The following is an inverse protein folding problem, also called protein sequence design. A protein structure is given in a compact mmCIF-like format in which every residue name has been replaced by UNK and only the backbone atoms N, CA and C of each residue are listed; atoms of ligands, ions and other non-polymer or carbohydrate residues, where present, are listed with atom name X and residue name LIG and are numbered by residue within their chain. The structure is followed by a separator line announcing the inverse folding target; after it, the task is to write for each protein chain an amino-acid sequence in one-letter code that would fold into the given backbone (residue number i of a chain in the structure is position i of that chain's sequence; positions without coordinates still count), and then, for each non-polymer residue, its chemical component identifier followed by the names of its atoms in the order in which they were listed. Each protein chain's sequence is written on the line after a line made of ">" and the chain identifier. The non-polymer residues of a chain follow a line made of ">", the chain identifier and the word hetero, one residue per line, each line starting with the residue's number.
data_IF_614671317796
#
_entry.id   IF_614671317796
#
_cell.length_a   1.000
_cell.length_b   1.000
_cell.length_c   1.000
_cell.angle_alpha   90.00
_cell.angle_beta   90.00
_cell.angle_gamma   90.00
#
_symmetry.space_group_name_H-M   'P 1'
#
loop_
_entity.id
_entity.type
_entity.pdbx_description
1 polymer ?
#
# COMPACT_ATOMS: atom_id res chain seq x y z
N UNK A 1 -22.50 -14.51 1.40
CA UNK A 1 -21.33 -13.70 0.53
C UNK A 1 -20.01 -13.96 1.95
N UNK A 2 -18.97 -14.30 1.35
CA UNK A 2 -17.72 -14.37 2.38
C UNK A 2 -17.91 -13.13 3.32
N UNK A 3 -17.27 -13.22 4.86
CA UNK A 3 -16.93 -12.17 5.58
C UNK A 3 -16.94 -11.29 5.54
N UNK A 4 -15.85 -10.91 4.29
CA UNK A 4 -15.56 -9.24 4.29
C UNK A 4 -15.86 -8.83 2.97
N UNK A 5 -17.06 -9.62 2.30
CA UNK A 5 -17.48 -9.25 0.79
C UNK A 5 -18.05 -7.53 0.64
N UNK A 6 -17.42 -6.99 0.05
CA UNK A 6 -18.18 -5.77 -0.40
C UNK A 6 -17.30 -4.47 0.85
N UNK A 7 -16.29 -4.85 1.68
CA UNK A 7 -15.65 -4.24 2.81
C UNK A 7 -14.08 -3.71 1.91
N UNK A 8 -13.93 -1.71 1.95
CA UNK A 8 -13.13 -1.70 1.31
C UNK A 8 -11.70 -1.32 2.11
N UNK A 9 -10.77 -1.84 0.98
CA UNK A 9 -9.49 -2.57 1.83
C UNK A 9 -8.40 -1.62 0.87
N UNK A 10 -7.22 -0.95 1.66
CA UNK A 10 -6.21 -0.17 0.52
C UNK A 10 -4.85 -1.20 0.95
N UNK A 11 -4.28 -1.52 -0.10
CA UNK A 11 -2.93 -2.52 -0.06
C UNK A 11 -1.69 -1.07 -0.22
N UNK A 12 -0.85 -2.04 1.05
CA UNK A 12 0.59 -1.77 0.57
C UNK A 12 1.42 -1.69 -0.67
N UNK A 13 1.53 -0.56 -0.85
CA UNK A 13 2.42 -0.09 -2.33
C UNK A 13 3.50 -1.18 -2.56
N UNK A 14 3.77 -2.05 -1.54
CA UNK A 14 4.67 -3.04 -1.63
C UNK A 14 4.10 -4.15 -1.98
N UNK A 15 3.10 -4.64 -2.17
CA UNK A 15 2.32 -5.59 -2.30
C UNK A 15 1.60 -5.75 -3.87
N UNK A 16 1.91 -6.69 -4.33
CA UNK A 16 1.70 -6.81 -5.95
C UNK A 16 -0.46 -6.95 -6.17
N UNK A 17 -0.84 -6.40 -6.83
CA UNK A 17 -1.98 -6.44 -7.38
C UNK A 17 -1.86 -6.07 -9.19
N UNK A 18 -2.51 -6.73 -9.70
CA UNK A 18 -2.64 -7.51 -11.48
C UNK A 18 -3.40 -6.14 -11.76
N UNK A 19 -2.50 -5.33 -12.97
CA UNK A 19 -3.06 -4.28 -14.02
C UNK A 19 -2.33 -3.10 -12.94
N UNK A 20 -1.80 -3.12 -11.78
CA UNK A 20 -1.95 -1.88 -11.26
C UNK A 20 -0.73 -1.58 -10.64
N UNK A 21 -0.45 -0.37 -10.08
CA UNK A 21 1.13 0.56 -9.96
C UNK A 21 2.02 -0.55 -8.92
N UNK A 22 3.01 -0.99 -8.67
CA UNK A 22 3.53 -1.32 -7.40
C UNK A 22 4.74 -0.44 -7.28
N UNK A 23 4.87 0.98 -6.49
CA UNK A 23 6.16 1.79 -6.78
C UNK A 23 7.34 1.04 -5.60
N UNK A 24 6.53 0.45 -4.26
CA UNK A 24 7.18 0.40 -3.02
C UNK A 24 7.71 1.57 -2.71
N UNK A 25 7.02 2.72 -3.05
CA UNK A 25 7.53 3.88 -2.81
C UNK A 25 9.00 4.23 -2.74
N UNK A 26 9.56 3.75 -4.44
CA UNK A 26 10.42 3.67 -5.63
C UNK A 26 10.23 4.64 -6.97
N UNK A 27 11.00 5.60 -7.16
CA UNK A 27 11.26 6.23 -8.20
C UNK A 27 11.91 5.41 -9.31
N UNK A 28 12.39 4.12 -9.24
CA UNK A 28 12.78 3.26 -10.05
C UNK A 28 11.51 2.44 -10.42
N UNK A 29 10.39 2.40 -9.34
CA UNK A 29 9.59 1.42 -10.05
C UNK A 29 8.09 2.38 -10.05
N UNK A 30 8.31 3.79 -10.28
CA UNK A 30 7.10 4.69 -10.47
C UNK A 30 6.31 3.43 -11.63
N UNK A 31 6.60 3.30 -12.60
CA UNK A 31 6.06 3.21 -13.86
C UNK A 31 5.92 1.51 -13.89
N UNK A 32 6.41 0.83 -12.91
CA UNK A 32 5.73 -0.62 -12.50
C UNK A 32 4.58 -0.97 -12.55
N UNK A 33 3.75 -1.73 -13.31
CA UNK A 33 2.62 -2.11 -13.63
C UNK A 33 2.19 -4.22 -13.41
N UNK A 34 2.26 -4.60 -11.99
CA UNK A 34 2.08 -5.87 -11.67
C UNK A 34 1.98 -6.48 -12.88
N UNK A 35 2.42 -7.47 -13.27
CA UNK A 35 1.85 -8.30 -14.19
C UNK A 35 1.31 -9.95 -12.98
N UNK A 36 1.35 -10.25 -11.74
CA UNK A 36 0.72 -11.13 -10.92
C UNK A 36 -0.01 -10.38 -9.84
N UNK A 37 -0.64 -11.21 -9.14
CA UNK A 37 -1.32 -11.08 -7.74
C UNK A 37 0.28 -11.36 -6.78
N UNK A 38 0.16 -10.68 -5.16
CA UNK A 38 0.55 -11.66 -4.12
C UNK A 38 -0.46 -12.42 -3.59
N UNK A 39 0.03 -13.64 -2.90
CA UNK A 39 -1.36 -14.68 -2.44
C UNK A 39 -2.03 -13.86 -1.67
N UNK A 40 -1.62 -12.50 -1.13
CA UNK A 40 -2.71 -12.30 0.00
C UNK A 40 -3.67 -11.45 -1.15
N UNK A 41 -3.22 -10.59 -2.22
CA UNK A 41 -4.06 -9.86 -2.87
C UNK A 41 -5.13 -11.16 -3.27
N UNK A 42 -4.59 -12.38 -3.75
CA UNK A 42 -5.12 -13.09 -4.78
C UNK A 42 -6.27 -13.68 -3.17
N UNK A 43 -6.51 -13.61 -2.44
CA UNK A 43 -7.48 -14.55 -1.35
C UNK A 43 -8.05 -13.19 -0.61
N UNK A 44 -7.83 -11.80 -1.03
CA UNK A 44 -8.56 -11.04 -0.88
C UNK A 44 -9.96 -10.34 -1.92
N UNK A 45 -9.44 -10.97 -3.01
CA UNK A 45 -10.38 -10.38 -4.20
C UNK A 45 -11.30 -11.84 -4.22
N UNK A 46 -10.48 -13.20 -3.92
CA UNK A 46 -11.26 -14.38 -4.02
C UNK A 46 -12.85 -14.21 -2.85
N UNK A 47 -12.22 -13.17 -1.95
CA UNK A 47 -13.38 -12.88 -0.52
C UNK A 47 -14.52 -11.58 -1.29
N UNK A 48 -14.27 -11.37 -2.70
CA UNK A 48 -14.94 -9.99 -2.85
C UNK A 48 -14.66 -8.92 -2.42
N UNK A 49 -13.40 -8.87 -1.52
CA UNK A 49 -12.65 -7.85 -0.92
C UNK A 49 -12.41 -6.55 -1.94
N UNK A 50 -13.72 -5.06 -2.20
CA UNK A 50 -12.67 -4.57 -2.99
C UNK A 50 -11.35 -3.88 -2.62
N UNK A 51 -10.26 -3.99 -3.44
CA UNK A 51 -8.84 -2.70 -3.11
C UNK A 51 -9.40 -1.37 -3.60
N UNK A 52 -9.14 -0.30 -3.02
CA UNK A 52 -9.54 0.99 -3.65
C UNK A 52 -8.43 1.88 -4.20
N UNK A 53 -7.11 1.16 -3.51
CA UNK A 53 -5.97 1.96 -3.25
C UNK A 53 -4.64 1.14 -3.11
N UNK A 54 -3.59 1.79 -3.27
CA UNK A 54 -2.44 1.54 -2.96
C UNK A 54 -2.03 2.64 -1.56
N UNK A 55 -1.26 1.92 -0.46
CA UNK A 55 -1.11 3.26 0.40
C UNK A 55 0.80 3.36 0.01
N UNK A 56 0.79 4.06 0.88
CA UNK A 56 2.11 5.03 0.97
C UNK A 56 3.29 4.14 2.11
N UNK A 57 4.04 4.01 1.93
CA UNK A 57 5.31 3.38 2.44
C UNK A 57 6.70 4.25 2.73
N UNK A 58 7.68 3.28 3.54
CA UNK A 58 9.72 4.41 3.23
C UNK A 58 9.11 3.11 2.24
N UNK A 59 10.36 3.86 1.44
CA UNK A 59 10.94 3.53 0.14
C UNK A 59 11.92 1.62 0.69
N UNK A 60 11.03 1.00 -0.48
CA UNK A 60 11.47 -0.36 -0.32
C UNK A 60 11.33 -0.79 1.52
N UNK A 61 10.14 -0.68 1.64
CA UNK A 61 9.88 -0.41 3.42
C UNK A 61 11.14 -0.31 4.06
N UNK A 62 11.88 -0.09 3.87
CA UNK A 62 13.20 0.71 4.80
C UNK A 62 12.94 1.87 5.32
N UNK A 63 12.26 2.24 6.53
CA UNK A 63 12.41 3.23 7.49
C UNK A 63 11.25 2.90 8.75
N UNK A 64 10.73 3.45 9.62
CA UNK A 64 10.27 3.51 10.74
C UNK A 64 9.36 4.72 10.85
N UNK A 65 9.44 5.50 9.81
CA UNK A 65 8.93 6.89 9.93
C UNK A 65 7.77 7.17 8.76
N UNK A 66 7.86 6.58 7.65
CA UNK A 66 7.37 6.76 6.71
C UNK A 66 7.61 8.29 5.69
N UNK A 67 8.92 8.63 6.11
CA UNK A 67 9.45 10.08 5.85
C UNK A 67 10.12 9.85 4.19
N UNK A 68 10.52 8.45 4.32
CA UNK A 68 11.63 8.13 3.29
C UNK A 68 11.20 7.72 1.81
N UNK A 69 9.53 7.62 2.05
CA UNK A 69 9.11 7.58 0.43
C UNK A 69 9.39 8.45 -0.54
N UNK A 70 9.72 8.16 -1.79
CA UNK A 70 10.41 8.87 -2.95
C UNK A 70 9.15 9.83 -3.35
N UNK A 71 7.74 9.65 -2.75
CA UNK A 71 6.24 10.11 -3.52
C UNK A 71 6.32 11.70 -2.90
N UNK A 72 5.85 10.82 -1.43
CA UNK A 72 5.64 12.34 -0.35
C UNK A 72 5.63 11.66 1.07
N UNK A 73 5.82 12.48 2.32
CA UNK A 73 5.29 12.24 3.50
C UNK A 73 3.88 11.58 3.72
N UNK A 74 4.23 10.40 4.62
CA UNK A 74 2.97 10.32 5.36
C UNK A 74 2.69 11.11 6.67
N UNK A 75 1.33 11.58 7.29
CA UNK A 75 1.32 12.48 8.40
C UNK A 75 0.14 11.61 9.54
N UNK A 76 0.50 11.55 10.44
CA UNK A 76 -0.02 10.92 11.96
C UNK A 76 -1.49 11.98 11.35
N UNK A 77 -2.98 11.11 11.28
CA UNK A 77 -4.08 11.32 11.49
C UNK A 77 -4.49 12.22 13.14
N UNK A 78 -3.76 11.71 14.13
CA UNK A 78 -3.95 12.06 15.56
C UNK A 78 -3.41 13.30 15.67
N UNK A 79 -2.38 13.58 14.97
CA UNK A 79 -1.06 15.29 14.54
C UNK A 79 -0.60 14.81 13.28
N UNK A 80 -0.80 16.12 12.65
CA UNK A 80 -0.28 16.45 11.45
C UNK A 80 1.02 16.64 10.85
N UNK A 81 1.50 17.26 12.56
CA UNK A 81 2.96 17.44 12.36
C UNK A 81 3.89 16.56 13.28
N UNK A 82 2.86 15.10 13.12
CA UNK A 82 4.20 13.82 13.63
C UNK A 82 4.15 12.93 12.83
N UNK A 83 4.76 11.91 12.89
CA UNK A 83 5.06 10.81 11.94
C UNK A 83 4.01 9.76 12.30
N UNK A 84 3.68 8.80 11.22
CA UNK A 84 2.46 7.56 11.34
C UNK A 84 2.87 6.25 12.05
N UNK A 85 4.48 6.69 11.99
CA UNK A 85 5.14 5.03 12.00
C UNK A 85 5.91 4.80 11.02
N UNK A 86 6.64 3.40 10.75
CA UNK A 86 6.51 3.10 9.33
C UNK A 86 7.13 1.55 9.73
N UNK A 87 7.72 0.77 8.31
CA UNK A 87 7.46 1.48 7.22
C UNK A 87 5.68 1.47 6.34
N UNK A 88 4.89 1.02 7.35
CA UNK A 88 3.32 0.69 6.72
C UNK A 88 3.12 2.13 6.71
N UNK A 89 3.33 3.40 7.14
CA UNK A 89 2.46 4.53 7.73
C UNK A 89 1.24 4.86 6.91
N UNK A 90 1.08 4.37 5.86
CA UNK A 90 0.11 5.01 4.97
C UNK A 90 -1.09 3.75 5.21
N UNK A 91 -1.02 2.96 5.61
CA UNK A 91 -1.79 1.35 5.81
C UNK A 91 -2.57 2.01 7.34
#
# INVERSE_FOLDING_TARGET
>A
LPLLAGVPLVLKDNMNLVGSRTTASSKILENFVSPFNATVTEKLLNNLVPIVGKANLDEFAMGSSNENSAFNKVHNPWDLNKVPGGSSGGS
#
